data_IF_007465573742
#
_entry.id   IF_007465573742
#
_cell.length_a   1.000
_cell.length_b   1.000
_cell.length_c   1.000
_cell.angle_alpha   90.00
_cell.angle_beta   90.00
_cell.angle_gamma   90.00
#
_symmetry.space_group_name_H-M   'P 1'
#
loop_
_entity.id
_entity.type
_entity.pdbx_description
1 polymer ?
#
# COMPACT_ATOMS: atom_id res chain seq x y z
N UNK A 1 -25.42 -2.18 -6.35
CA UNK A 1 -23.83 -2.59 -6.61
C UNK A 1 -23.80 -3.84 -6.24
N UNK A 2 -23.14 -5.05 -7.08
CA UNK A 2 -22.43 -6.09 -6.54
C UNK A 2 -21.71 -6.12 -5.29
N UNK A 3 -21.02 -7.33 -4.68
CA UNK A 3 -19.91 -7.40 -3.37
C UNK A 3 -18.98 -7.60 -4.12
N UNK A 4 -18.83 -8.17 -5.17
CA UNK A 4 -17.84 -8.46 -6.53
C UNK A 4 -17.24 -6.98 -6.79
N UNK A 5 -18.38 -6.54 -7.13
CA UNK A 5 -18.14 -4.99 -7.80
C UNK A 5 -17.47 -3.81 -6.50
N UNK A 6 -17.97 -4.18 -5.29
CA UNK A 6 -17.53 -3.13 -4.22
C UNK A 6 -15.91 -3.73 -4.10
N UNK A 7 -15.62 -4.98 -3.79
CA UNK A 7 -14.72 -5.57 -3.83
C UNK A 7 -13.63 -4.91 -4.42
N UNK A 8 -14.10 -5.15 -6.06
CA UNK A 8 -12.84 -4.55 -6.99
C UNK A 8 -12.50 -3.40 -6.84
N UNK A 9 -13.96 -2.02 -6.70
CA UNK A 9 -13.91 -0.92 -6.27
C UNK A 9 -12.88 -0.68 -5.64
N UNK A 10 -12.79 -1.03 -4.02
CA UNK A 10 -11.59 -0.98 -3.10
C UNK A 10 -10.63 -1.32 -3.02
N UNK A 11 -10.06 -2.43 -3.89
CA UNK A 11 -9.06 -2.40 -4.67
C UNK A 11 -8.05 -1.63 -5.05
N UNK A 12 -9.26 -1.24 -6.11
CA UNK A 12 -8.54 -0.10 -6.97
C UNK A 12 -8.02 1.08 -6.00
N UNK A 13 -8.87 1.64 -5.03
CA UNK A 13 -8.45 2.63 -4.74
C UNK A 13 -7.47 2.27 -3.72
N UNK A 14 -7.08 1.28 -2.66
CA UNK A 14 -6.54 0.85 -2.17
C UNK A 14 -4.77 1.53 -2.96
N UNK A 15 -4.87 0.97 -4.24
CA UNK A 15 -3.84 1.17 -5.40
C UNK A 15 -3.57 2.03 -5.43
N UNK A 16 -4.51 3.07 -5.77
CA UNK A 16 -4.44 4.40 -6.21
C UNK A 16 -3.96 5.19 -5.04
N UNK A 17 -4.17 4.70 -3.58
CA UNK A 17 -4.08 5.48 -1.95
C UNK A 17 -2.88 5.41 -1.76
N UNK A 18 -2.11 3.98 -1.76
CA UNK A 18 -0.35 3.66 -1.91
C UNK A 18 0.54 4.37 -3.47
N UNK A 19 -0.20 4.71 -4.19
CA UNK A 19 0.47 5.50 -4.94
C UNK A 19 0.49 6.98 -4.73
N UNK A 20 -0.55 7.61 -4.48
CA UNK A 20 -0.27 9.24 -3.46
C UNK A 20 0.67 9.29 -2.41
N UNK A 21 0.20 7.88 -1.86
CA UNK A 21 1.43 8.38 -0.24
C UNK A 21 2.71 8.36 -1.02
N UNK A 22 3.40 7.03 -1.71
CA UNK A 22 4.52 7.10 -2.21
C UNK A 22 5.13 8.34 -2.85
N UNK A 23 4.44 8.79 -3.77
CA UNK A 23 5.04 9.53 -4.73
C UNK A 23 5.04 11.24 -3.78
N UNK A 24 4.02 11.39 -3.01
CA UNK A 24 4.42 12.44 -2.11
C UNK A 24 5.59 12.60 -1.08
N UNK A 25 5.86 10.91 -0.53
CA UNK A 25 7.15 11.45 -0.25
C UNK A 25 8.40 10.87 -0.72
N UNK A 26 8.30 10.64 -2.22
CA UNK A 26 9.11 10.99 -3.20
C UNK A 26 9.82 11.94 -3.42
N UNK A 27 8.32 12.97 -3.40
CA UNK A 27 8.77 14.46 -3.43
C UNK A 27 9.38 15.12 -2.56
N UNK A 28 8.86 14.78 -1.28
CA UNK A 28 9.29 15.34 -0.19
C UNK A 28 10.82 15.03 -0.13
N UNK A 29 11.48 13.98 -0.26
CA UNK A 29 12.79 13.38 -0.76
C UNK A 29 13.61 14.55 -1.66
N UNK A 30 13.02 14.22 -2.62
CA UNK A 30 13.66 15.15 -3.36
C UNK A 30 13.40 16.88 -3.47
N UNK A 31 12.83 17.54 -2.53
CA UNK A 31 12.84 18.80 -2.14
C UNK A 31 13.87 18.97 -1.46
N UNK A 32 14.47 17.80 -0.42
CA UNK A 32 15.19 18.49 0.35
C UNK A 32 16.81 17.31 -0.44
N UNK A 33 17.01 17.72 -1.68
CA UNK A 33 18.01 16.61 -2.31
C UNK A 33 18.18 15.38 -2.47
N UNK A 34 16.96 14.35 -1.85
CA UNK A 34 17.41 12.50 -1.88
C UNK A 34 16.65 12.61 -2.98
N UNK A 35 17.03 11.66 -4.07
CA UNK A 35 16.90 10.80 -5.11
C UNK A 35 16.25 9.29 -4.62
N UNK A 36 15.71 8.86 -3.29
CA UNK A 36 15.51 8.10 -2.79
C UNK A 36 13.78 7.77 -3.34
N UNK A 37 13.84 6.30 -3.67
CA UNK A 37 12.50 5.94 -3.92
C UNK A 37 12.11 4.86 -3.46
N UNK A 38 10.60 4.36 -3.32
CA UNK A 38 10.13 3.04 -2.94
C UNK A 38 10.68 2.43 -3.54
N UNK A 39 10.88 1.10 -3.04
CA UNK A 39 10.84 -0.64 -3.35
C UNK A 39 9.79 -0.96 -3.09
N UNK A 40 9.26 -1.43 -4.37
CA UNK A 40 8.35 -2.48 -4.84
C UNK A 40 8.69 -3.78 -4.40
N UNK A 41 7.50 -4.70 -3.49
CA UNK A 41 7.12 -5.84 -3.45
C UNK A 41 6.07 -6.41 -3.07
N UNK A 42 5.61 -7.21 -4.40
CA UNK A 42 4.11 -7.48 -4.60
C UNK A 42 4.42 -9.10 -4.23
N UNK A 43 2.99 -9.80 -3.64
CA UNK A 43 3.42 -11.12 -2.97
C UNK A 43 1.65 -11.58 -3.23
N UNK A 44 1.63 -12.86 -3.09
CA UNK A 44 0.28 -13.07 -4.12
C UNK A 44 -0.94 -12.54 -3.57
N UNK A 45 -1.28 -11.98 -2.45
CA UNK A 45 -2.71 -11.28 -1.74
C UNK A 45 -2.64 -9.74 -1.56
N UNK A 46 -1.16 -9.06 -1.87
CA UNK A 46 -1.01 -8.09 -1.62
C UNK A 46 0.36 -7.28 -2.07
N UNK A 47 0.48 -5.85 -1.92
CA UNK A 47 1.94 -5.36 -2.27
C UNK A 47 2.41 -4.62 -0.87
N UNK A 48 3.69 -4.42 -0.76
CA UNK A 48 4.12 -3.29 0.40
C UNK A 48 5.26 -2.59 -0.29
N UNK A 49 4.95 -1.59 0.14
CA UNK A 49 6.41 -0.72 -0.50
C UNK A 49 7.46 -0.19 0.56
N UNK A 50 8.63 -0.36 0.62
CA UNK A 50 9.53 0.16 1.61
C UNK A 50 10.24 1.36 1.25
N UNK A 51 10.79 2.25 1.77
CA UNK A 51 11.82 3.53 1.58
C UNK A 51 12.34 3.08 3.04
N UNK A 52 14.08 3.56 2.22
CA UNK A 52 14.94 4.29 3.33
C UNK A 52 15.84 5.12 3.22
N UNK A 53 15.23 6.56 3.52
CA UNK A 53 15.85 8.05 2.98
C UNK A 53 16.65 9.00 3.71
N UNK A 54 16.18 9.87 3.42
CA UNK A 54 17.32 10.89 4.02
C UNK A 54 16.63 11.55 4.56
N UNK A 55 15.47 12.16 4.45
CA UNK A 55 14.15 12.89 4.81
C UNK A 55 13.26 12.15 5.90
N UNK A 56 12.75 10.50 5.15
CA UNK A 56 12.16 9.55 6.06
C UNK A 56 13.03 8.83 6.15
N UNK A 57 14.07 8.56 7.32
CA UNK A 57 15.12 7.77 7.62
C UNK A 57 14.32 5.94 7.27
N UNK A 58 13.30 5.59 7.55
CA UNK A 58 12.39 4.31 6.91
C UNK A 58 10.74 4.75 7.02
N UNK A 59 10.75 3.83 5.74
CA UNK A 59 8.76 3.86 5.69
C UNK A 59 8.51 2.66 4.90
N UNK A 60 7.23 2.52 5.73
CA UNK A 60 6.71 1.14 4.76
C UNK A 60 4.79 1.86 4.47
N UNK A 61 4.61 1.59 3.10
CA UNK A 61 3.50 1.35 3.21
C UNK A 61 3.10 0.17 1.73
N UNK A 62 1.76 -0.40 2.86
CA UNK A 62 1.44 -1.83 2.69
C UNK A 62 -0.32 -2.13 2.30
N UNK A 63 -0.82 -2.38 1.40
CA UNK A 63 -2.29 -2.78 1.14
C UNK A 63 -2.04 -4.79 1.00
N UNK A 64 -3.37 -5.00 1.21
CA UNK A 64 -3.24 -6.98 1.50
C UNK A 64 -4.96 -6.91 1.15
N UNK A 65 -5.14 -7.64 -0.10
CA UNK A 65 -6.36 -8.18 -0.40
C UNK A 65 -6.37 -9.63 0.03
N UNK A 66 -7.01 -10.23 1.30
CA UNK A 66 -6.91 -11.34 1.64
C UNK A 66 -8.19 -11.59 1.43
N UNK A 67 -8.78 -12.97 0.88
CA UNK A 67 -9.85 -13.56 0.87
C UNK A 67 -9.66 -15.09 1.49
N UNK A 68 -10.92 -15.32 2.09
CA UNK A 68 -11.40 -16.71 2.99
C UNK A 68 -12.47 -16.49 3.72
N UNK A 69 -12.25 -17.18 4.57
CA UNK A 69 -13.80 -17.57 5.59
C UNK A 69 -13.65 -17.50 7.02
N UNK A 70 -14.10 -16.24 8.16
CA UNK A 70 -13.81 -16.25 9.34
C UNK A 70 -13.67 -17.74 9.96
N UNK A 71 -12.89 -17.53 11.24
CA UNK A 71 -12.61 -18.91 11.72
C UNK A 71 -14.36 -18.56 12.69
N UNK A 72 -14.38 -20.45 13.38
CA UNK A 72 -15.75 -20.25 13.80
C UNK A 72 -15.39 -19.26 15.27
N UNK A 73 -14.51 -19.93 15.57
CA UNK A 73 -14.41 -18.25 16.98
C UNK A 73 -14.05 -16.46 17.09
N UNK A 74 -13.98 -16.62 15.51
CA UNK A 74 -13.83 -15.04 15.07
C UNK A 74 -15.28 -14.55 14.44
N UNK A 75 -15.87 -15.49 14.06
CA UNK A 75 -17.65 -15.22 13.58
C UNK A 75 -18.75 -15.69 14.58
N UNK A 76 -17.98 -15.68 16.30
CA UNK A 76 -18.86 -15.51 17.10
C UNK A 76 -19.11 -13.55 17.51
#
# INVERSE_FOLDING_TARGET
MKIKEKQKLTKEWFVKLQNIICNNIEQLEKEYGSKIKFKKSKWKLGEFRTIKGKVIEKGGVAFSNVVGKFSKKFAK
#
